data_IF_769579459163
#
_entry.id   IF_769579459163
#
_cell.length_a   1.000
_cell.length_b   1.000
_cell.length_c   1.000
_cell.angle_alpha   90.00
_cell.angle_beta   90.00
_cell.angle_gamma   90.00
#
_symmetry.space_group_name_H-M   'P 1'
#
loop_
_entity.id
_entity.type
_entity.pdbx_description
1 polymer ?
#
# COMPACT_ATOMS: atom_id res chain seq x y z
N UNK A 1 -36.47 -9.39 28.14
CA UNK A 1 -35.44 -7.88 27.63
C UNK A 1 -34.34 -8.60 27.40
N UNK A 2 -33.55 -8.34 26.91
CA UNK A 2 -31.65 -8.50 26.53
C UNK A 2 -31.34 -6.59 26.47
N UNK A 3 -30.35 -6.34 27.85
CA UNK A 3 -30.07 -5.31 28.06
C UNK A 3 -29.11 -5.14 26.67
N UNK A 4 -28.52 -3.89 26.20
CA UNK A 4 -27.96 -3.54 24.95
C UNK A 4 -28.57 -4.03 23.29
N UNK A 5 -30.01 -4.38 23.70
CA UNK A 5 -30.56 -4.46 22.44
C UNK A 5 -31.31 -3.14 22.20
N UNK A 6 -32.09 -3.47 20.71
CA UNK A 6 -32.70 -1.80 20.12
C UNK A 6 -34.81 -2.81 19.69
N UNK A 7 -35.20 -1.98 20.28
CA UNK A 7 -36.41 -2.39 20.13
C UNK A 7 -37.52 -3.08 21.29
N UNK A 8 -38.52 -4.05 21.28
CA UNK A 8 -38.85 -5.13 22.01
C UNK A 8 -38.65 -6.67 21.80
N UNK A 9 -38.39 -6.80 20.29
CA UNK A 9 -37.86 -8.19 19.81
C UNK A 9 -36.31 -7.66 19.61
N UNK A 10 -35.32 -8.25 20.44
CA UNK A 10 -33.67 -8.16 20.87
C UNK A 10 -33.51 -8.61 19.50
N UNK A 11 -32.51 -8.16 18.65
CA UNK A 11 -31.67 -8.93 17.58
C UNK A 11 -30.28 -8.51 17.59
N UNK A 12 -29.44 -9.22 18.21
CA UNK A 12 -27.85 -8.57 18.23
C UNK A 12 -27.64 -8.98 16.79
N UNK A 13 -27.97 -9.52 16.02
CA UNK A 13 -27.42 -9.71 14.22
C UNK A 13 -27.22 -8.19 13.66
N UNK A 14 -28.32 -7.63 14.42
CA UNK A 14 -28.00 -5.94 13.50
C UNK A 14 -26.68 -5.80 13.81
N UNK A 15 -25.77 -5.56 14.76
CA UNK A 15 -24.51 -4.96 14.48
C UNK A 15 -23.69 -6.00 13.40
N UNK A 16 -23.75 -6.85 13.64
CA UNK A 16 -22.88 -7.97 12.03
C UNK A 16 -23.73 -7.26 11.14
N UNK A 17 -24.73 -7.56 10.56
CA UNK A 17 -25.49 -6.51 9.52
C UNK A 17 -24.73 -5.62 8.89
N UNK A 18 -24.72 -4.84 10.01
CA UNK A 18 -23.71 -3.15 10.21
C UNK A 18 -22.85 -2.96 9.62
N UNK A 19 -21.93 -4.29 9.83
CA UNK A 19 -20.49 -4.03 9.46
C UNK A 19 -20.35 -4.64 8.48
N UNK A 20 -21.39 -5.38 7.33
CA UNK A 20 -21.17 -6.43 6.66
C UNK A 20 -20.46 -5.77 5.16
N UNK A 21 -20.70 -4.34 4.97
CA UNK A 21 -19.77 -3.20 4.47
C UNK A 21 -18.40 -2.93 4.58
N UNK A 22 -17.81 -3.07 5.62
CA UNK A 22 -16.97 -2.45 5.91
C UNK A 22 -15.74 -3.59 6.81
N UNK A 23 -16.23 -5.12 6.63
CA UNK A 23 -15.40 -6.49 6.45
C UNK A 23 -15.20 -7.22 5.64
N UNK A 24 -13.89 -8.24 5.21
CA UNK A 24 -13.64 -8.96 4.10
C UNK A 24 -14.17 -10.16 4.74
N UNK A 25 -14.52 -10.69 6.05
CA UNK A 25 -14.99 -12.14 6.66
C UNK A 25 -15.60 -11.52 8.17
N UNK A 26 -16.82 -12.94 8.06
CA UNK A 26 -17.32 -12.87 9.73
C UNK A 26 -17.35 -14.46 9.77
N UNK A 27 -17.34 -14.22 11.44
CA UNK A 27 -17.79 -15.90 11.72
C UNK A 27 -18.83 -15.47 12.81
N UNK A 28 -19.98 -16.60 12.31
CA UNK A 28 -21.38 -16.54 13.60
C UNK A 28 -20.79 -17.90 14.56
N UNK A 29 -20.28 -17.30 15.67
CA UNK A 29 -20.16 -18.67 16.45
C UNK A 29 -21.67 -19.04 17.01
N UNK A 30 -22.04 -20.42 16.83
CA UNK A 30 -23.16 -21.11 17.01
C UNK A 30 -23.16 -22.14 17.64
N UNK A 31 -21.94 -22.82 17.56
CA UNK A 31 -21.61 -24.40 17.56
C UNK A 31 -20.59 -24.26 18.16
N UNK A 32 -19.75 -24.65 19.44
CA UNK A 32 -18.44 -24.85 20.30
C UNK A 32 -17.88 -25.92 19.46
N UNK A 33 -18.03 -26.68 18.75
CA UNK A 33 -17.18 -27.73 18.02
C UNK A 33 -16.53 -26.83 16.84
N UNK A 34 -17.23 -25.60 16.14
CA UNK A 34 -16.84 -25.51 14.89
C UNK A 34 -16.37 -24.18 15.02
N UNK A 35 -16.59 -23.44 16.17
CA UNK A 35 -16.28 -22.22 16.33
C UNK A 35 -14.59 -22.16 16.41
N UNK A 36 -13.78 -22.69 17.15
CA UNK A 36 -12.52 -22.45 16.92
C UNK A 36 -12.17 -22.61 15.59
N UNK A 37 -12.32 -23.33 14.48
CA UNK A 37 -12.10 -23.37 13.21
C UNK A 37 -12.51 -21.85 11.99
N UNK A 38 -13.79 -21.34 12.68
CA UNK A 38 -14.29 -20.51 12.43
C UNK A 38 -13.24 -19.02 12.61
N UNK A 39 -13.26 -19.31 13.78
CA UNK A 39 -11.78 -17.99 14.27
C UNK A 39 -10.80 -17.94 13.29
N UNK A 40 -10.16 -19.20 13.03
CA UNK A 40 -8.63 -19.51 12.80
C UNK A 40 -9.10 -18.72 11.23
N UNK A 41 -10.42 -19.33 10.54
CA UNK A 41 -10.77 -19.09 8.91
C UNK A 41 -10.83 -17.45 9.11
N UNK A 42 -11.84 -16.62 9.59
CA UNK A 42 -11.52 -15.49 9.45
C UNK A 42 -10.45 -14.50 10.00
N UNK A 43 -9.45 -15.27 11.15
CA UNK A 43 -8.02 -14.35 11.27
C UNK A 43 -7.46 -14.55 10.30
N UNK A 44 -7.31 -15.89 9.46
CA UNK A 44 -6.65 -16.03 7.76
C UNK A 44 -6.79 -15.08 6.76
N UNK A 45 -8.39 -15.04 7.00
CA UNK A 45 -8.93 -13.87 5.68
C UNK A 45 -8.34 -12.53 6.42
N UNK A 46 -8.49 -12.05 7.66
CA UNK A 46 -7.89 -10.97 7.90
C UNK A 46 -6.28 -10.50 7.52
N UNK A 47 -5.47 -11.20 7.39
CA UNK A 47 -4.50 -11.52 6.83
C UNK A 47 -4.09 -11.10 5.28
N UNK A 48 -4.92 -12.20 4.78
CA UNK A 48 -4.90 -12.20 3.43
C UNK A 48 -5.60 -11.22 2.84
N UNK A 49 -6.08 -10.82 3.30
CA UNK A 49 -7.17 -9.52 2.71
C UNK A 49 -6.68 -8.25 3.21
N UNK A 50 -5.84 -7.64 4.26
CA UNK A 50 -5.54 -6.79 5.13
C UNK A 50 -6.74 -6.00 5.48
N UNK A 51 -7.96 -6.69 5.73
CA UNK A 51 -9.00 -6.15 5.94
C UNK A 51 -9.58 -6.25 7.28
N UNK A 52 -10.62 -5.52 7.99
CA UNK A 52 -11.17 -5.92 9.24
C UNK A 52 -12.02 -7.42 8.81
N UNK A 53 -12.24 -8.23 9.66
CA UNK A 53 -12.83 -9.45 10.14
C UNK A 53 -13.93 -9.12 11.24
N UNK A 54 -15.53 -9.25 10.91
CA UNK A 54 -16.05 -9.68 12.38
C UNK A 54 -16.31 -10.95 12.60
N UNK A 55 -16.38 -11.15 14.09
CA UNK A 55 -16.88 -12.47 14.85
C UNK A 55 -17.81 -11.88 16.11
N UNK A 56 -19.10 -12.56 15.73
CA UNK A 56 -20.12 -12.58 16.62
C UNK A 56 -19.92 -13.84 16.92
N UNK A 57 -19.74 -13.91 18.95
CA UNK A 57 -19.87 -14.95 19.86
C UNK A 57 -21.37 -14.56 21.26
N UNK A 58 -22.15 -15.51 21.28
CA UNK A 58 -22.84 -15.24 22.18
C UNK A 58 -22.38 -15.92 23.59
N UNK A 59 -22.84 -14.86 24.36
CA UNK A 59 -21.77 -15.20 26.05
C UNK A 59 -21.87 -16.46 26.79
N UNK A 60 -23.18 -17.30 26.27
CA UNK A 60 -22.87 -18.86 26.76
C UNK A 60 -21.02 -19.49 26.20
N UNK A 61 -21.18 -19.52 24.87
CA UNK A 61 -19.87 -20.16 24.49
C UNK A 61 -19.04 -19.69 24.85
N UNK A 62 -18.63 -18.79 25.15
CA UNK A 62 -17.38 -18.04 25.49
C UNK A 62 -16.62 -18.65 27.12
N UNK A 63 -17.72 -19.46 27.96
CA UNK A 63 -17.45 -20.06 28.98
C UNK A 63 -17.01 -22.08 28.54
N UNK A 64 -17.08 -22.24 27.77
CA UNK A 64 -17.11 -23.52 26.82
C UNK A 64 -15.96 -23.99 26.49
N UNK A 65 -15.53 -25.19 26.76
CA UNK A 65 -14.24 -25.72 26.83
C UNK A 65 -14.04 -26.34 25.19
N UNK A 66 -12.87 -26.06 24.52
CA UNK A 66 -13.03 -26.75 23.22
C UNK A 66 -11.51 -27.13 23.25
N UNK A 67 -10.85 -28.69 22.69
CA UNK A 67 -9.80 -29.28 22.37
C UNK A 67 -8.87 -28.30 21.97
N UNK A 68 -7.76 -27.94 22.62
CA UNK A 68 -6.50 -27.08 22.47
C UNK A 68 -6.11 -27.10 21.21
N UNK A 69 -6.02 -28.71 20.52
CA UNK A 69 -5.22 -29.18 19.57
C UNK A 69 -4.60 -28.10 18.34
N UNK A 70 -5.64 -27.23 18.14
CA UNK A 70 -5.92 -26.54 17.39
C UNK A 70 -4.29 -25.11 17.23
N UNK A 71 -4.26 -25.02 18.63
CA UNK A 71 -3.05 -24.00 18.83
C UNK A 71 -1.92 -24.47 18.87
N UNK A 72 -1.40 -25.83 18.77
CA UNK A 72 -0.62 -26.79 17.95
C UNK A 72 -0.21 -26.43 16.82
N UNK A 73 -0.59 -25.86 16.05
CA UNK A 73 -0.64 -25.67 14.57
C UNK A 73 -0.70 -23.84 14.24
N UNK A 74 0.23 -23.33 13.57
CA UNK A 74 -0.30 -21.84 13.36
C UNK A 74 -1.29 -21.34 11.92
N UNK A 75 -2.25 -20.60 12.66
CA UNK A 75 -3.05 -20.11 11.24
C UNK A 75 -2.03 -20.29 9.45
N UNK A 76 -2.65 -20.73 8.78
CA UNK A 76 -1.91 -20.79 7.24
C UNK A 76 -2.49 -19.35 6.63
N UNK A 77 -1.40 -18.31 6.47
CA UNK A 77 -1.43 -17.65 5.84
C UNK A 77 -0.66 -16.92 4.88
N UNK A 78 -0.01 -18.51 4.04
CA UNK A 78 0.16 -18.45 2.92
C UNK A 78 -1.02 -18.12 1.30
N UNK A 79 -0.34 -17.17 0.58
CA UNK A 79 -1.05 -16.97 -0.34
C UNK A 79 -0.66 -17.75 -1.77
N UNK A 80 -1.98 -18.17 -1.45
CA UNK A 80 -2.67 -19.29 -2.92
C UNK A 80 -1.58 -18.93 -4.54
N UNK A 81 -0.44 -19.40 -4.56
CA UNK A 81 -0.18 -18.53 -6.32
C UNK A 81 -0.28 -19.72 -7.39
N UNK A 82 -0.72 -19.62 -8.33
CA UNK A 82 -0.96 -20.62 -9.67
C UNK A 82 0.35 -20.10 -10.48
N UNK A 83 1.62 -21.25 -10.28
CA UNK A 83 2.33 -20.85 -11.06
C UNK A 83 2.76 -20.30 -12.01
N UNK A 84 1.55 -20.96 -13.09
CA UNK A 84 1.50 -21.03 -14.64
C UNK A 84 1.10 -18.88 -14.82
N UNK A 85 0.25 -18.83 -14.06
CA UNK A 85 -0.71 -17.27 -14.50
C UNK A 85 0.05 -16.90 -13.82
N UNK A 86 1.17 -16.67 -12.88
CA UNK A 86 2.08 -16.16 -12.11
C UNK A 86 3.06 -16.11 -13.57
N UNK A 87 3.62 -16.72 -13.85
CA UNK A 87 4.66 -17.01 -14.44
C UNK A 87 4.14 -16.11 -16.33
N UNK A 88 3.02 -16.15 -16.45
CA UNK A 88 2.23 -15.24 -17.71
C UNK A 88 2.30 -13.53 -17.23
N UNK A 89 2.03 -13.32 -16.06
CA UNK A 89 1.84 -12.08 -15.79
C UNK A 89 3.71 -11.39 -15.76
N UNK A 90 4.54 -12.74 -14.93
CA UNK A 90 5.94 -11.58 -14.77
C UNK A 90 6.85 -12.14 -16.26
N UNK A 91 6.36 -12.55 -17.23
CA UNK A 91 6.67 -12.44 -18.42
C UNK A 91 6.41 -11.05 -19.65
N UNK A 92 5.33 -10.96 -19.21
CA UNK A 92 4.34 -9.70 -19.57
C UNK A 92 5.35 -8.13 -19.42
N UNK A 93 5.32 -8.52 -17.44
CA UNK A 93 6.06 -7.14 -17.05
C UNK A 93 7.61 -7.58 -17.38
N UNK A 94 8.22 -8.14 -17.90
CA UNK A 94 9.61 -8.41 -17.81
C UNK A 94 9.69 -7.78 -19.21
N UNK A 95 8.61 -7.84 -20.35
CA UNK A 95 8.69 -7.26 -21.66
C UNK A 95 8.57 -5.78 -21.88
N UNK A 96 7.84 -5.83 -21.21
CA UNK A 96 7.02 -4.69 -20.85
C UNK A 96 8.24 -3.48 -20.68
N UNK A 97 8.74 -4.13 -19.47
CA UNK A 97 10.06 -3.20 -18.65
C UNK A 97 11.50 -3.23 -19.69
N UNK A 98 11.98 -4.49 -20.21
CA UNK A 98 13.03 -4.75 -21.34
C UNK A 98 12.76 -3.86 -22.59
N UNK A 99 11.30 -3.32 -22.92
CA UNK A 99 11.04 -2.51 -24.15
C UNK A 99 10.97 -1.05 -23.58
N UNK A 100 11.13 -0.53 -22.94
CA UNK A 100 10.48 0.78 -22.08
C UNK A 100 12.12 1.81 -22.49
N UNK A 101 11.88 2.68 -22.81
CA UNK A 101 13.31 4.05 -22.70
C UNK A 101 13.56 4.50 -21.83
N UNK A 102 12.42 4.75 -20.50
CA UNK A 102 12.31 5.36 -19.42
C UNK A 102 11.02 4.95 -18.46
N UNK A 103 11.69 3.60 -18.10
CA UNK A 103 10.90 3.34 -17.00
C UNK A 103 10.84 4.13 -15.76
N UNK A 104 9.93 3.59 -15.09
CA UNK A 104 9.75 4.35 -13.09
C UNK A 104 8.97 3.33 -12.67
N UNK A 105 9.30 3.60 -11.32
CA UNK A 105 8.04 2.34 -10.39
C UNK A 105 7.47 4.00 -9.29
N UNK A 106 5.96 3.62 -9.50
CA UNK A 106 5.31 4.31 -8.10
C UNK A 106 4.66 3.56 -7.39
N UNK A 107 5.08 3.74 -5.79
CA UNK A 107 5.26 2.70 -4.85
C UNK A 107 3.70 3.40 -3.99
N UNK A 108 2.99 2.52 -2.95
CA UNK A 108 1.58 3.09 -2.81
C UNK A 108 1.62 2.00 -1.47
N UNK A 109 0.44 3.06 -0.53
CA UNK A 109 -0.02 2.15 0.38
C UNK A 109 -0.36 0.64 0.63
N UNK A 110 -0.69 -0.23 -0.44
CA UNK A 110 -1.27 -1.40 -0.47
C UNK A 110 0.04 -1.74 -0.36
N UNK A 111 1.49 -1.75 -0.91
CA UNK A 111 2.94 -2.65 -0.82
C UNK A 111 2.75 -2.64 0.72
N UNK A 112 2.72 -1.88 1.44
CA UNK A 112 2.87 -1.98 3.34
C UNK A 112 1.43 -2.84 3.50
N UNK A 113 0.38 -2.64 3.07
CA UNK A 113 -0.31 -2.98 4.02
C UNK A 113 -0.61 -4.57 3.74
N UNK A 114 -0.24 -4.91 2.27
CA UNK A 114 0.28 -6.41 1.93
C UNK A 114 1.64 -7.06 2.22
N UNK A 115 2.07 -6.36 3.41
CA UNK A 115 3.56 -6.66 3.82
C UNK A 115 4.73 -7.23 2.56
N UNK A 116 4.71 -6.47 1.16
CA UNK A 116 5.41 -6.38 -0.01
C UNK A 116 6.76 -5.48 0.29
N UNK A 117 6.98 -4.96 1.30
CA UNK A 117 8.37 -3.73 1.25
C UNK A 117 9.16 -4.16 0.57
N UNK A 118 9.83 -5.22 1.44
CA UNK A 118 11.03 -5.98 1.16
C UNK A 118 11.20 -6.73 -0.36
N UNK A 119 9.99 -7.13 -0.95
CA UNK A 119 9.93 -7.35 -2.39
C UNK A 119 10.11 -6.23 -3.11
N UNK A 120 9.26 -5.21 -2.75
CA UNK A 120 9.23 -3.87 -3.41
C UNK A 120 10.99 -3.39 -4.03
N UNK A 121 11.93 -3.44 -2.50
CA UNK A 121 12.88 -2.83 -2.26
C UNK A 121 13.76 -3.52 -3.37
N UNK A 122 13.68 -5.11 -3.17
CA UNK A 122 14.39 -6.23 -3.88
C UNK A 122 14.27 -5.63 -5.30
N UNK A 123 13.05 -5.14 -5.80
CA UNK A 123 12.91 -5.35 -7.18
C UNK A 123 13.22 -3.94 -7.98
N UNK A 124 13.22 -2.69 -7.21
CA UNK A 124 13.77 -1.52 -6.91
C UNK A 124 15.55 -1.34 -7.51
N UNK A 125 16.25 -2.18 -6.40
CA UNK A 125 17.53 -2.79 -6.07
C UNK A 125 18.21 -3.38 -7.24
N UNK A 126 17.04 -4.40 -8.02
CA UNK A 126 17.81 -5.00 -9.07
C UNK A 126 17.45 -4.13 -10.44
N UNK A 127 16.13 -3.34 -11.10
CA UNK A 127 15.84 -2.66 -11.49
C UNK A 127 16.59 -1.26 -11.99
N UNK A 128 17.33 -0.77 -10.65
CA UNK A 128 18.11 0.49 -10.74
C UNK A 128 17.40 1.36 -11.64
N UNK A 129 16.18 1.30 -11.41
CA UNK A 129 15.31 2.69 -12.15
C UNK A 129 14.49 3.64 -10.93
N UNK A 130 14.44 5.03 -11.68
CA UNK A 130 13.84 5.83 -10.53
C UNK A 130 12.43 5.42 -10.02
N UNK A 131 12.50 5.85 -8.46
CA UNK A 131 11.67 5.52 -8.46
C UNK A 131 10.54 6.94 -7.91
N UNK A 132 9.53 6.78 -7.24
CA UNK A 132 8.32 7.44 -6.56
C UNK A 132 7.41 6.94 -5.79
N UNK A 133 6.79 7.42 -4.90
CA UNK A 133 5.91 7.16 -3.79
C UNK A 133 4.84 8.47 -3.98
N UNK A 134 3.65 7.55 -3.71
CA UNK A 134 2.18 8.32 -3.49
C UNK A 134 1.79 9.03 -2.51
N UNK A 135 1.35 9.69 -1.74
CA UNK A 135 1.03 10.03 -0.91
C UNK A 135 1.25 9.24 0.47
N UNK A 136 0.13 8.14 0.43
CA UNK A 136 0.06 7.23 1.32
C UNK A 136 1.19 6.44 1.16
N UNK A 137 2.14 6.22 0.21
CA UNK A 137 3.06 5.10 -0.12
C UNK A 137 4.71 6.27 0.71
N UNK A 138 4.12 7.47 1.70
CA UNK A 138 5.45 8.26 2.27
C UNK A 138 6.12 7.04 3.29
N UNK A 139 7.51 7.40 2.99
CA UNK A 139 7.95 6.31 4.33
C UNK A 139 7.49 5.13 4.31
N UNK A 140 7.34 4.26 3.18
CA UNK A 140 7.01 3.08 2.85
C UNK A 140 8.70 2.62 2.37
N UNK A 141 9.18 3.44 1.69
CA UNK A 141 11.16 3.04 1.26
C UNK A 141 11.74 4.13 2.34
N UNK A 142 12.70 3.32 2.39
CA UNK A 142 13.69 4.29 2.65
C UNK A 142 13.90 5.64 1.52
N UNK A 143 13.87 7.02 2.24
CA UNK A 143 13.65 8.45 1.12
C UNK A 143 15.52 8.99 0.73
N UNK A 144 16.20 8.44 1.66
CA UNK A 144 17.57 8.53 1.25
C UNK A 144 17.98 7.41 0.11
N UNK A 145 17.26 6.94 -0.11
CA UNK A 145 17.91 5.75 -1.12
C UNK A 145 18.40 6.62 -2.67
N UNK A 146 19.13 6.53 -3.48
CA UNK A 146 20.15 6.91 -3.97
C UNK A 146 18.91 7.33 -5.77
N UNK A 147 17.69 6.32 -5.83
CA UNK A 147 16.72 6.14 -6.66
C UNK A 147 15.77 6.89 -6.46
N UNK A 148 15.38 7.20 -5.19
CA UNK A 148 14.18 8.43 -4.38
C UNK A 148 13.88 9.60 -5.79
N UNK A 149 13.10 9.69 -6.16
CA UNK A 149 12.91 11.00 -7.27
C UNK A 149 11.55 11.92 -6.00
N UNK A 150 10.73 11.13 -5.71
CA UNK A 150 9.89 12.24 -4.44
C UNK A 150 8.45 11.21 -4.53
N UNK A 151 7.89 12.35 -3.27
CA UNK A 151 6.24 12.43 -3.47
C UNK A 151 5.54 12.58 -5.06
N UNK A 152 4.99 11.57 -5.76
CA UNK A 152 4.42 11.92 -6.69
C UNK A 152 3.10 12.31 -6.47
N UNK A 153 2.37 13.48 -6.66
CA UNK A 153 0.92 13.87 -5.86
C UNK A 153 0.09 14.29 -7.46
N UNK A 154 0.38 13.98 -8.32
CA UNK A 154 -0.35 14.88 -9.59
C UNK A 154 0.15 15.96 -9.46
N UNK A 155 -0.92 17.13 -9.74
CA UNK A 155 -0.34 18.15 -9.97
C UNK A 155 -0.06 19.52 -8.77
N UNK A 156 -0.19 18.52 -7.47
CA UNK A 156 0.32 19.10 -6.09
C UNK A 156 1.59 18.35 -6.09
N UNK A 157 2.26 17.75 -6.78
CA UNK A 157 3.93 16.99 -6.54
C UNK A 157 4.43 18.70 -6.36
N UNK A 158 6.06 17.93 -5.85
CA UNK A 158 7.13 19.20 -5.47
C UNK A 158 7.30 19.55 -7.10
N UNK A 159 8.42 20.76 -7.52
CA UNK A 159 8.48 20.80 -8.68
C UNK A 159 9.45 20.06 -9.62
N UNK A 160 9.02 19.62 -10.30
CA UNK A 160 9.71 18.32 -11.74
C UNK A 160 9.57 17.24 -11.43
N UNK A 161 8.71 16.79 -10.11
CA UNK A 161 8.34 15.23 -9.52
C UNK A 161 7.45 14.70 -10.72
N UNK A 162 6.00 15.80 -11.00
CA UNK A 162 5.42 15.22 -11.69
C UNK A 162 5.52 14.97 -13.19
N UNK A 163 6.75 16.42 -14.06
CA UNK A 163 6.82 15.93 -15.28
C UNK A 163 7.94 14.68 -15.81
N UNK A 164 8.85 15.07 -14.19
CA UNK A 164 9.46 13.21 -14.30
C UNK A 164 8.82 12.40 -14.38
N UNK A 165 7.85 12.16 -13.54
CA UNK A 165 7.03 10.79 -13.35
C UNK A 165 6.24 11.01 -14.76
N UNK A 166 5.72 11.36 -15.20
CA UNK A 166 4.58 11.70 -16.18
C UNK A 166 5.79 11.19 -17.49
N UNK A 167 6.96 11.90 -18.03
CA UNK A 167 7.55 11.32 -19.08
C UNK A 167 8.20 10.38 -19.25
N UNK A 168 8.04 9.06 -18.03
CA UNK A 168 7.67 7.73 -18.19
C UNK A 168 7.03 7.17 -19.20
N UNK A 169 7.91 6.39 -20.26
CA UNK A 169 7.27 5.67 -21.14
C UNK A 169 6.50 3.99 -20.23
N UNK A 170 7.36 3.77 -19.18
CA UNK A 170 6.46 2.32 -18.62
C UNK A 170 6.18 3.23 -17.37
N UNK A 171 5.47 2.91 -16.38
CA UNK A 171 5.39 3.22 -15.20
C UNK A 171 4.85 1.90 -14.22
N UNK A 172 5.44 1.00 -13.52
CA UNK A 172 5.34 -0.16 -12.65
C UNK A 172 4.56 0.53 -11.14
N UNK A 173 3.51 0.37 -11.56
CA UNK A 173 2.33 1.26 -10.26
C UNK A 173 2.53 -0.18 -9.39
N UNK A 174 2.89 0.12 -8.11
CA UNK A 174 2.97 -1.27 -6.96
C UNK A 174 1.77 -0.55 -6.32
N UNK A 175 0.88 -1.54 -5.77
CA UNK A 175 -0.02 -1.34 -4.15
C UNK A 175 -1.02 0.19 -4.41
N UNK A 176 -1.55 0.44 -5.24
CA UNK A 176 -2.11 1.89 -5.35
C UNK A 176 -3.21 2.05 -4.78
N UNK A 177 -3.48 3.14 -3.99
CA UNK A 177 -4.79 3.34 -3.50
C UNK A 177 -5.36 4.56 -4.30
N UNK A 178 -6.53 4.24 -5.09
CA UNK A 178 -6.98 5.86 -5.90
C UNK A 178 -7.97 6.09 -5.40
N UNK A 179 -7.46 7.01 -4.05
CA UNK A 179 -8.50 8.07 -3.36
C UNK A 179 -8.11 9.36 -3.64
N UNK A 180 -8.85 10.13 -3.77
CA UNK A 180 -9.06 11.47 -4.48
C UNK A 180 -7.78 12.66 -4.19
N UNK A 181 -7.80 12.40 -2.63
CA UNK A 181 -6.06 12.86 -1.45
C UNK A 181 -5.12 12.01 -2.03
N UNK A 182 -5.12 10.82 -2.63
CA UNK A 182 -4.00 9.97 -2.50
C UNK A 182 -3.49 10.21 -4.16
N UNK A 183 -4.83 10.47 -4.94
CA UNK A 183 -4.42 10.72 -6.48
C UNK A 183 -4.11 11.92 -6.87
N UNK A 184 -3.95 12.96 -5.60
CA UNK A 184 -3.40 14.45 -5.88
C UNK A 184 -5.15 15.00 -6.58
N UNK A 185 -5.95 14.66 -6.00
CA UNK A 185 -7.48 14.96 -6.63
C UNK A 185 -7.54 14.54 -8.22
N UNK A 186 -7.59 13.76 -8.30
CA UNK A 186 -7.52 12.23 -9.89
C UNK A 186 -6.70 13.16 -11.13
N UNK A 187 -5.63 13.66 -10.58
CA UNK A 187 -4.54 15.19 -11.41
C UNK A 187 -3.21 14.20 -12.63
N UNK A 188 -3.19 13.14 -11.48
CA UNK A 188 -2.18 12.50 -12.78
C UNK A 188 -2.20 12.03 -13.57
N UNK A 189 -1.31 12.41 -14.65
CA UNK A 189 -1.27 11.77 -15.80
C UNK A 189 -0.40 10.54 -16.37
N UNK A 190 -1.31 9.19 -15.85
CA UNK A 190 -0.72 7.71 -15.89
C UNK A 190 -1.55 6.87 -16.74
N UNK A 191 -1.04 7.24 -18.36
CA UNK A 191 -2.24 6.55 -18.86
C UNK A 191 -1.92 5.21 -19.13
N UNK A 192 -3.35 3.99 -19.18
CA UNK A 192 -3.08 2.79 -19.01
C UNK A 192 -2.10 2.05 -19.81
N UNK A 193 -2.62 2.35 -21.06
CA UNK A 193 -1.22 1.96 -22.12
C UNK A 193 0.71 1.99 -21.77
N UNK A 194 0.44 2.88 -20.58
CA UNK A 194 2.08 3.11 -20.51
C UNK A 194 2.34 2.32 -18.70
N UNK A 195 1.27 2.10 -18.31
CA UNK A 195 1.19 1.44 -16.86
C UNK A 195 1.48 -0.28 -16.76
N UNK A 196 1.75 -0.89 -15.69
CA UNK A 196 2.14 -1.98 -15.38
C UNK A 196 1.31 -1.99 -13.93
N UNK A 197 0.10 -1.99 -13.57
CA UNK A 197 -0.42 -2.25 -12.19
C UNK A 197 -0.07 -2.85 -11.28
N UNK A 198 0.40 -3.44 -10.58
CA UNK A 198 0.49 -4.58 -9.39
C UNK A 198 -0.03 -4.33 -8.60
N UNK A 199 -1.56 -4.64 -8.02
CA UNK A 199 -2.24 -4.28 -7.08
C UNK A 199 -2.35 -5.75 -6.13
N UNK A 200 -3.32 -5.49 -5.47
CA UNK A 200 -2.72 -6.71 -4.34
C UNK A 200 -3.10 -8.48 -4.42
N UNK A 201 -4.42 -7.83 -5.28
CA UNK A 201 -5.29 -9.90 -5.87
C UNK A 201 -5.02 -9.87 -7.95
N UNK A 202 -4.89 -8.85 -7.84
CA UNK A 202 -4.62 -8.84 -9.41
C UNK A 202 -3.30 -7.59 -10.45
N UNK A 203 -2.76 -8.29 -11.33
CA UNK A 203 -2.06 -7.36 -12.19
C UNK A 203 -2.51 -7.12 -13.20
N UNK A 204 -2.42 -5.48 -14.14
CA UNK A 204 -2.60 -5.18 -15.20
C UNK A 204 -1.56 -4.88 -16.03
N UNK A 205 -0.84 -5.25 -16.88
CA UNK A 205 -0.09 -4.67 -17.82
C UNK A 205 -0.84 -4.14 -19.67
N UNK A 206 -0.43 -3.04 -19.31
CA UNK A 206 -0.93 -2.16 -20.54
C UNK A 206 -2.03 -2.18 -20.65
N UNK A 207 -3.06 -2.40 -19.75
CA UNK A 207 -4.54 -2.55 -20.04
C UNK A 207 -5.02 -4.00 -19.92
N UNK A 208 -3.97 -4.88 -19.95
CA UNK A 208 -4.66 -6.40 -20.20
C UNK A 208 -4.77 -7.05 -18.48
N UNK A 209 -5.92 -7.68 -17.88
CA UNK A 209 -5.70 -8.19 -16.88
C UNK A 209 -5.33 -9.75 -16.65
N UNK A 210 -4.30 -10.05 -15.64
CA UNK A 210 -3.97 -11.07 -14.90
C UNK A 210 -5.15 -11.65 -13.26
N UNK A 211 -6.00 -11.32 -13.23
CA UNK A 211 -6.58 -11.76 -11.95
C UNK A 211 -5.75 -13.21 -11.03
N UNK A 212 -6.31 -13.12 -9.89
CA UNK A 212 -6.11 -13.79 -8.68
C UNK A 212 -4.25 -14.26 -8.81
N UNK A 213 -3.36 -12.85 -9.01
CA UNK A 213 -2.37 -12.74 -8.91
C UNK A 213 -2.20 -11.85 -7.41
N UNK A 214 -1.04 -12.55 -6.14
CA UNK A 214 -1.05 -11.50 -5.34
C UNK A 214 0.30 -10.81 -5.65
N UNK A 215 0.68 -9.34 -4.63
CA UNK A 215 1.34 -8.56 -5.09
C UNK A 215 2.42 -9.20 -4.19
N UNK A 216 2.86 -10.03 -3.59
CA UNK A 216 4.16 -10.36 -2.48
C UNK A 216 4.88 -11.51 -3.33
N UNK A 217 3.94 -12.49 -3.63
CA UNK A 217 4.61 -13.25 -4.37
C UNK A 217 4.93 -13.03 -5.61
N UNK A 218 4.33 -12.10 -6.39
CA UNK A 218 4.22 -11.46 -7.71
C UNK A 218 5.46 -10.80 -7.76
N UNK A 219 5.92 -9.98 -6.63
CA UNK A 219 7.60 -8.76 -6.79
C UNK A 219 8.42 -10.21 -6.06
N UNK A 220 8.54 -10.82 -5.28
CA UNK A 220 9.22 -11.89 -4.95
C UNK A 220 9.74 -12.46 -6.25
N UNK A 221 8.46 -13.59 -7.34
CA UNK A 221 8.91 -14.00 -8.39
C UNK A 221 9.90 -13.16 -9.44
N UNK A 222 9.44 -11.92 -9.41
CA UNK A 222 10.18 -10.97 -10.49
C UNK A 222 11.21 -10.62 -10.11
N UNK A 223 11.62 -10.36 -9.00
CA UNK A 223 13.14 -10.23 -8.24
C UNK A 223 14.12 -11.48 -8.40
N UNK A 224 13.32 -12.49 -8.14
CA UNK A 224 14.32 -13.95 -8.29
C UNK A 224 14.69 -14.31 -9.73
N UNK A 225 13.68 -13.39 -11.07
CA UNK A 225 14.43 -13.85 -12.32
C UNK A 225 15.07 -12.67 -13.13
N UNK A 226 14.83 -11.30 -12.49
CA UNK A 226 15.57 -10.72 -13.13
C UNK A 226 17.08 -10.74 -13.14
N UNK A 227 18.18 -10.71 -13.86
CA UNK A 227 19.49 -10.59 -13.97
C UNK A 227 19.74 -9.22 -12.84
N UNK A 228 20.95 -10.04 -12.42
CA UNK A 228 21.61 -8.79 -11.71
C UNK A 228 22.15 -7.53 -12.64
N UNK A 229 22.46 -7.79 -12.91
CA UNK A 229 22.84 -7.03 -14.09
C UNK A 229 21.74 -6.12 -14.43
N UNK A 230 21.51 -4.56 -14.05
CA UNK A 230 19.95 -3.70 -14.70
C UNK A 230 20.11 -3.59 -16.71
N UNK A 231 19.54 -3.92 -16.69
CA UNK A 231 18.71 -3.48 -18.32
C UNK A 231 18.92 -2.21 -18.44
N UNK A 232 18.83 -1.29 -17.47
CA UNK A 232 18.88 -0.13 -18.05
C UNK A 232 20.18 0.82 -17.33
N UNK A 233 20.91 1.50 -17.81
CA UNK A 233 21.52 2.71 -17.19
C UNK A 233 20.79 4.00 -17.30
N UNK A 234 20.35 4.50 -16.01
CA UNK A 234 19.59 5.71 -15.52
C UNK A 234 19.95 6.81 -15.01
N UNK A 235 20.28 7.86 -15.21
CA UNK A 235 20.59 8.91 -14.16
C UNK A 235 19.45 9.55 -13.48
N UNK A 236 19.10 9.80 -12.08
CA UNK A 236 18.23 9.99 -11.47
C UNK A 236 17.90 11.57 -12.04
N UNK A 237 16.05 11.76 -12.35
CA UNK A 237 15.75 12.76 -12.52
C UNK A 237 16.09 14.50 -11.61
N UNK A 238 17.15 15.40 -11.98
CA UNK A 238 17.80 16.36 -11.26
C UNK A 238 16.59 17.43 -11.14
N UNK A 239 16.26 17.13 -9.93
CA UNK A 239 14.87 17.83 -9.36
C UNK A 239 15.64 19.63 -8.95
N UNK A 240 14.23 20.42 -9.11
CA UNK A 240 14.58 21.60 -8.98
C UNK A 240 14.28 21.96 -7.35
N UNK A 241 15.60 22.81 -7.10
CA UNK A 241 15.64 23.28 -5.62
C UNK A 241 13.87 23.65 -5.13
N UNK A 242 13.45 23.63 -3.75
CA UNK A 242 12.77 23.59 -3.50
C UNK A 242 12.28 25.30 -3.05
N UNK A 243 11.16 25.48 -3.48
CA UNK A 243 10.57 26.93 -4.06
C UNK A 243 10.79 27.71 -2.39
N UNK A 244 11.27 28.73 -2.61
CA UNK A 244 11.57 29.62 -0.92
C UNK A 244 9.89 29.72 -1.05
N UNK A 245 9.02 29.43 0.30
CA UNK A 245 7.94 29.92 0.81
C UNK A 245 7.40 31.30 0.61
N UNK A 246 6.14 31.81 0.04
CA UNK A 246 5.96 33.26 -0.11
C UNK A 246 5.85 34.03 1.34
N UNK A 247 5.85 33.40 2.45
CA UNK A 247 5.80 33.85 3.80
C UNK A 247 7.11 34.01 5.01
N UNK A 248 8.13 33.94 3.76
CA UNK A 248 9.29 33.84 4.33
C UNK A 248 9.89 35.06 4.91
N UNK A 249 9.36 36.01 4.83
CA UNK A 249 9.16 37.33 5.40
C UNK A 249 8.53 37.34 6.64
N UNK A 250 7.75 36.71 6.91
CA UNK A 250 6.56 36.63 8.15
C UNK A 250 7.45 36.83 9.40
N UNK A 251 6.99 37.46 10.23
CA UNK A 251 8.08 38.14 11.69
C UNK A 251 6.42 37.00 13.02
N UNK A 252 5.94 36.69 12.33
CA UNK A 252 4.41 35.54 13.32
C UNK A 252 4.80 34.08 13.09
N UNK A 253 4.66 33.02 13.04
CA UNK A 253 4.57 31.59 13.09
C UNK A 253 3.30 31.86 12.34
N UNK A 254 4.39 30.90 10.79
CA UNK A 254 3.33 30.17 9.70
C UNK A 254 3.32 28.70 9.60
N UNK A 255 2.55 28.13 8.69
CA UNK A 255 2.33 26.77 8.63
C UNK A 255 3.47 26.39 7.58
N UNK A 256 4.38 27.57 6.83
CA UNK A 256 5.78 26.68 6.52
C UNK A 256 6.94 27.15 6.94
N UNK A 257 6.92 27.86 8.36
CA UNK A 257 7.96 28.04 9.36
C UNK A 257 7.50 26.59 10.30
N UNK A 258 6.59 25.99 10.45
CA UNK A 258 6.20 25.35 11.39
C UNK A 258 6.78 23.72 10.76
N UNK A 259 6.15 23.49 9.75
CA UNK A 259 7.00 22.33 9.06
C UNK A 259 8.27 22.23 8.61
N UNK A 260 9.46 23.15 8.23
CA UNK A 260 10.82 23.16 7.80
C UNK A 260 11.56 23.44 9.21
N UNK A 261 10.61 23.68 10.73
CA UNK A 261 11.03 23.41 11.79
C UNK A 261 11.21 22.17 12.20
N UNK A 262 9.80 21.36 12.25
CA UNK A 262 9.52 19.95 12.31
C UNK A 262 10.34 18.81 11.66
N UNK A 263 10.51 19.53 10.80
CA UNK A 263 11.55 18.35 9.69
C UNK A 263 12.99 17.71 10.62
N UNK A 264 13.90 19.28 10.97
CA UNK A 264 14.59 19.37 11.59
C UNK A 264 14.92 18.52 13.00
N UNK A 265 13.71 18.12 13.63
CA UNK A 265 13.32 17.61 15.08
C UNK A 265 13.74 16.07 14.49
N UNK A 266 13.70 15.32 13.32
CA UNK A 266 13.10 14.09 13.27
C UNK A 266 14.42 12.98 13.44
N UNK A 267 14.38 11.89 13.39
CA UNK A 267 15.77 11.23 13.87
C UNK A 267 15.29 9.75 13.22
N UNK A 268 16.04 8.51 12.65
CA UNK A 268 15.82 7.50 12.75
C UNK A 268 15.13 6.85 13.24
N UNK A 269 13.92 6.08 12.95
CA UNK A 269 13.30 5.26 14.44
C UNK A 269 12.00 6.43 14.99
N UNK A 270 12.03 7.21 14.59
CA UNK A 270 10.32 8.10 15.08
C UNK A 270 9.69 7.98 13.95
N UNK A 271 8.43 7.58 14.95
CA UNK A 271 7.21 7.44 14.15
C UNK A 271 6.34 8.70 14.15
N UNK A 272 6.33 9.38 12.93
CA UNK A 272 5.27 10.94 13.07
C UNK A 272 3.77 10.75 12.46
N UNK A 273 3.11 10.43 12.98
CA UNK A 273 1.55 10.38 13.06
C UNK A 273 0.58 11.53 12.37
N UNK A 274 0.66 12.24 11.15
CA UNK A 274 -0.08 12.96 10.73
C UNK A 274 -1.61 12.70 10.67
N UNK A 275 -2.06 13.50 11.55
CA UNK A 275 -3.69 13.98 11.24
C UNK A 275 -4.48 14.37 10.25
N UNK A 276 -5.63 14.01 10.05
CA UNK A 276 -6.20 14.91 8.63
C UNK A 276 -6.26 16.20 8.56
N UNK A 277 -5.75 17.11 7.75
CA UNK A 277 -5.83 18.78 7.56
C UNK A 277 -4.20 18.99 7.12
N UNK A 278 -3.97 20.16 7.24
CA UNK A 278 -2.49 20.89 6.71
C UNK A 278 -1.55 19.58 7.14
N UNK A 279 -1.49 19.11 8.45
CA UNK A 279 -0.67 18.15 8.80
C UNK A 279 -0.24 16.72 7.56
N UNK A 280 -1.13 16.76 6.78
CA UNK A 280 -1.19 15.56 5.62
C UNK A 280 -0.06 16.36 4.52
N UNK A 281 0.00 17.40 4.32
CA UNK A 281 0.31 18.11 3.11
C UNK A 281 1.81 18.29 4.02
N UNK A 282 1.70 19.28 4.89
CA UNK A 282 3.23 19.89 5.40
C UNK A 282 4.27 18.90 5.56
N UNK A 283 3.71 17.56 6.50
CA UNK A 283 4.85 16.66 6.12
C UNK A 283 4.97 15.85 4.59
N UNK A 284 4.14 16.03 3.80
CA UNK A 284 4.45 15.14 2.42
C UNK A 284 5.35 16.03 1.58
N UNK A 285 4.99 17.50 1.28
CA UNK A 285 6.13 18.48 1.06
C UNK A 285 7.08 18.98 1.24
N UNK A 286 7.04 19.40 2.54
CA UNK A 286 8.07 20.21 3.33
C UNK A 286 9.01 19.82 4.15
N UNK A 287 9.42 17.93 4.57
CA UNK A 287 9.77 17.26 5.26
C UNK A 287 10.61 16.30 4.13
N UNK A 288 11.51 17.07 3.86
CA UNK A 288 12.97 16.42 3.41
C UNK A 288 13.83 15.71 4.57
N UNK A 289 14.29 14.31 4.48
CA UNK A 289 14.72 13.99 5.09
C UNK A 289 16.30 14.08 4.86
N UNK A 290 17.06 14.93 5.41
CA UNK A 290 18.46 15.71 4.67
C UNK A 290 19.40 14.10 5.69
#
# INVERSE_FOLDING_TARGET
MIHHSIGQTPDHQVYNMSSRLLRAAAAELWDVKTAPYEIDRVIRECFIQSCPVYIFMPLYLAMEEVPAGLLDTRIDISLPVDPGAQDAAVGAIKQAVSNAQNPSVLIDALVHRHNAVQETLKLIDKLQIPFYVANCGKSIIDETHPLYVGVYNGKFSSLGVADACESSDTVLVLGYLPSDTNSGGFSRKLPLENCVTINPHNVIVKGQNYPNIFIKPLLSRLSSILADTPIHEFNIPRLLPPLQPKDFSATHITQSWIWHRLAKFFQPGDIVIGETGTACFGLLLNCWVQ
#
